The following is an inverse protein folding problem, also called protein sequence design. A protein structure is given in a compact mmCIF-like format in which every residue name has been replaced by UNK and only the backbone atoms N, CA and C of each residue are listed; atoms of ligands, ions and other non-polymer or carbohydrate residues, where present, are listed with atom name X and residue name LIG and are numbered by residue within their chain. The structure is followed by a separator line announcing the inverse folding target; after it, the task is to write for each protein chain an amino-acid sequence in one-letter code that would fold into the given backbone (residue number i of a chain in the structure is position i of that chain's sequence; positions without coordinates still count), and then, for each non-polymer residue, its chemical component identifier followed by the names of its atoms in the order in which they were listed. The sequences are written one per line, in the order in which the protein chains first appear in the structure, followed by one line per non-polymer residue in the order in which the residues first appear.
data_IF_368519800989
#
_entry.id   IF_368519800989
#
_cell.length_a   1.000
_cell.length_b   1.000
_cell.length_c   1.000
_cell.angle_alpha   90.00
_cell.angle_beta   90.00
_cell.angle_gamma   90.00
#
_symmetry.space_group_name_H-M   'P 1'
#
loop_
_entity.id
_entity.type
_entity.pdbx_description
1 polymer ?
#
# COMPACT_ATOMS: atom_id res chain seq x y z
N UNK A 1 16.64 14.75 -14.81
CA UNK A 1 15.71 13.75 -15.09
C UNK A 1 14.49 14.58 -14.58
N UNK A 2 12.94 14.20 -14.72
CA UNK A 2 12.04 14.76 -14.12
C UNK A 2 10.84 13.94 -13.73
N UNK A 3 10.05 14.52 -13.42
CA UNK A 3 8.80 13.44 -13.03
C UNK A 3 7.99 12.69 -13.82
N UNK A 4 7.81 13.55 -14.81
CA UNK A 4 6.85 13.05 -16.39
C UNK A 4 8.04 12.13 -16.89
N UNK A 5 9.62 12.05 -16.71
CA UNK A 5 9.78 10.90 -17.42
C UNK A 5 9.98 9.74 -16.31
N UNK A 6 9.83 9.92 -14.88
CA UNK A 6 9.49 8.77 -14.41
C UNK A 6 7.66 8.26 -14.58
N UNK A 7 7.03 8.84 -14.72
CA UNK A 7 5.86 8.57 -15.08
C UNK A 7 5.81 7.95 -16.25
N UNK A 8 6.58 8.67 -17.22
CA UNK A 8 6.01 7.61 -18.82
C UNK A 8 7.69 6.21 -18.60
N UNK A 9 8.19 5.93 -17.77
CA UNK A 9 9.25 4.90 -17.33
C UNK A 9 8.15 3.88 -17.03
N UNK A 10 7.28 4.35 -16.02
CA UNK A 10 6.04 3.31 -15.16
C UNK A 10 5.09 3.27 -15.52
N UNK A 11 4.95 4.21 -16.84
CA UNK A 11 3.46 3.92 -17.41
C UNK A 11 2.67 2.12 -17.82
N UNK A 12 3.85 1.19 -18.05
CA UNK A 12 3.74 0.23 -18.40
C UNK A 12 3.08 -0.63 -17.29
N UNK A 13 3.91 -0.89 -16.27
CA UNK A 13 3.54 -1.11 -15.12
C UNK A 13 2.17 -1.07 -14.23
N UNK A 14 2.21 0.29 -14.51
CA UNK A 14 0.62 1.32 -13.77
C UNK A 14 -0.58 0.93 -14.79
N UNK A 15 -0.43 0.23 -16.03
CA UNK A 15 -1.25 -0.63 -17.16
C UNK A 15 -1.80 -1.48 -17.13
N UNK A 16 -0.92 -2.46 -16.65
CA UNK A 16 -0.83 -4.00 -15.94
C UNK A 16 -1.21 -4.05 -14.72
N UNK A 17 -1.49 -3.55 -13.62
CA UNK A 17 -1.91 -3.53 -12.40
C UNK A 17 -3.29 -2.59 -12.98
N UNK A 18 -3.60 -1.90 -13.43
CA UNK A 18 -5.15 -1.57 -13.42
C UNK A 18 -5.97 -2.17 -14.59
N UNK A 19 -5.28 -3.04 -14.90
CA UNK A 19 -6.10 -4.22 -16.28
C UNK A 19 -5.41 -5.61 -15.93
N UNK A 20 -5.37 -5.79 -14.86
CA UNK A 20 -4.46 -7.04 -14.28
C UNK A 20 -5.95 -8.13 -14.24
N UNK A 21 -5.98 -9.21 -14.58
CA UNK A 21 -6.63 -10.54 -14.68
C UNK A 21 -7.27 -10.73 -13.24
N UNK A 22 -6.54 -10.78 -12.35
CA UNK A 22 -7.13 -10.90 -11.27
C UNK A 22 -8.75 -10.61 -10.73
N UNK A 23 -8.81 -9.37 -11.51
CA UNK A 23 -10.14 -8.63 -11.41
C UNK A 23 -11.13 -9.43 -11.84
N UNK A 24 -10.88 -9.93 -12.53
CA UNK A 24 -11.99 -10.76 -13.68
C UNK A 24 -12.26 -12.13 -12.91
N UNK A 25 -11.29 -12.80 -12.00
CA UNK A 25 -11.46 -13.75 -11.29
C UNK A 25 -12.06 -13.70 -10.07
N UNK A 26 -12.46 -13.01 -9.29
CA UNK A 26 -12.70 -12.76 -7.93
C UNK A 26 -14.20 -12.62 -8.31
N UNK A 27 -14.58 -13.91 -8.24
CA UNK A 27 -16.51 -14.18 -8.35
C UNK A 27 -17.10 -14.95 -7.66
N UNK A 28 -16.65 -15.14 -6.38
CA UNK A 28 -17.15 -15.54 -5.17
C UNK A 28 -17.05 -15.11 -3.55
N UNK A 29 -17.44 -15.56 -3.11
CA UNK A 29 -17.19 -14.78 -1.64
C UNK A 29 -15.54 -15.34 -1.24
N UNK A 30 -15.57 -16.77 -1.39
CA UNK A 30 -14.28 -17.46 -1.16
C UNK A 30 -13.02 -16.89 -2.10
N UNK A 31 -13.25 -16.35 -3.12
CA UNK A 31 -12.17 -15.78 -3.68
C UNK A 31 -11.92 -14.02 -3.36
N UNK A 32 -13.07 -13.49 -2.58
CA UNK A 32 -12.66 -12.12 -2.28
C UNK A 32 -12.23 -12.05 -0.94
N UNK A 33 -12.57 -13.63 -0.24
CA UNK A 33 -11.62 -13.81 0.76
C UNK A 33 -9.90 -14.10 0.89
N UNK A 34 -9.89 -15.16 -0.50
CA UNK A 34 -8.48 -15.14 -0.75
C UNK A 34 -7.35 -13.88 -1.18
N UNK A 35 -8.55 -12.70 -1.53
CA UNK A 35 -8.15 -11.28 -2.60
C UNK A 35 -7.63 -10.99 -0.64
N UNK A 36 -8.65 -10.48 0.24
CA UNK A 36 -8.18 -9.39 1.20
C UNK A 36 -7.34 -9.80 1.99
N UNK A 37 -7.10 -11.09 2.38
CA UNK A 37 -6.12 -12.36 3.14
C UNK A 37 -4.92 -11.88 2.76
N UNK A 38 -4.84 -11.47 1.52
CA UNK A 38 -3.45 -11.22 0.59
C UNK A 38 -2.77 -9.63 0.62
N UNK A 39 -4.28 -9.28 0.12
CA UNK A 39 -3.79 -7.64 0.05
C UNK A 39 -3.92 -6.81 1.78
N UNK A 40 -3.99 -7.72 2.82
CA UNK A 40 -3.46 -6.68 4.04
C UNK A 40 -2.70 -6.53 4.08
N UNK A 41 -1.70 -7.47 3.72
CA UNK A 41 0.04 -7.48 4.10
C UNK A 41 0.49 -6.06 3.44
N UNK A 42 -0.08 -5.18 2.03
CA UNK A 42 0.02 -3.95 0.93
C UNK A 42 -1.17 -2.77 2.14
N UNK A 43 -2.31 -3.02 2.73
CA UNK A 43 -2.56 -2.28 3.92
C UNK A 43 -1.84 -2.14 4.72
N UNK A 44 -0.97 -3.31 5.04
CA UNK A 44 -0.13 -2.95 6.54
C UNK A 44 1.73 -2.40 6.58
N UNK A 45 1.99 -3.02 5.17
CA UNK A 45 3.15 -2.05 4.24
C UNK A 45 3.36 -1.23 3.96
N UNK A 46 2.11 -0.40 4.10
CA UNK A 46 1.63 1.30 3.58
C UNK A 46 2.14 2.03 4.74
N UNK A 47 1.77 1.83 5.92
CA UNK A 47 1.64 2.23 7.19
C UNK A 47 3.40 2.56 7.51
N UNK A 48 4.29 1.27 7.06
CA UNK A 48 5.58 1.55 7.32
C UNK A 48 6.51 1.95 6.63
N UNK A 49 5.82 2.11 5.65
CA UNK A 49 6.36 3.15 4.66
C UNK A 49 6.59 4.80 5.09
N UNK A 50 5.17 4.99 5.37
CA UNK A 50 4.70 6.41 5.84
C UNK A 50 5.16 6.94 6.92
N UNK A 51 5.62 5.67 8.16
CA UNK A 51 6.23 5.97 9.58
C UNK A 51 7.71 6.30 8.82
N UNK A 52 8.34 5.48 8.03
CA UNK A 52 9.62 5.71 7.42
C UNK A 52 9.95 7.43 6.87
N UNK A 53 9.04 7.64 6.39
CA UNK A 53 9.24 9.25 5.90
C UNK A 53 8.66 10.01 6.90
N UNK A 54 7.78 9.46 7.76
CA UNK A 54 7.54 10.59 9.16
C UNK A 54 8.55 10.68 9.83
N UNK A 55 9.37 10.12 10.10
CA UNK A 55 10.63 9.89 10.88
C UNK A 55 11.78 11.04 10.21
N UNK A 56 11.71 10.93 9.09
CA UNK A 56 12.78 11.48 7.77
C UNK A 56 12.88 12.85 7.55
N UNK A 57 11.28 12.87 7.64
CA UNK A 57 10.49 14.05 6.95
C UNK A 57 10.23 15.19 7.82
N UNK A 58 9.75 14.64 8.58
CA UNK A 58 9.33 15.58 10.37
C UNK A 58 10.49 15.52 11.40
N UNK A 59 9.50 15.80 12.69
CA UNK A 59 9.95 15.94 14.11
C UNK A 59 9.08 14.64 14.70
N UNK A 60 9.81 13.21 14.94
CA UNK A 60 8.81 12.96 15.94
C UNK A 60 9.79 11.82 16.79
N UNK A 61 10.32 13.15 17.73
CA UNK A 61 11.13 12.92 18.67
C UNK A 61 11.74 14.05 19.61
N UNK A 62 12.03 13.60 20.57
CA UNK A 62 12.48 14.93 21.60
C UNK A 62 13.96 15.48 22.09
N UNK A 63 14.14 16.86 22.13
CA UNK A 63 13.53 17.86 21.94
C UNK A 63 12.84 18.02 20.74
N UNK A 64 11.78 18.28 20.75
CA UNK A 64 11.89 18.86 19.11
C UNK A 64 12.17 20.15 18.42
N UNK A 65 12.09 19.97 17.10
CA UNK A 65 13.30 20.74 16.73
C UNK A 65 12.40 20.93 14.67
N UNK A 66 12.40 21.63 13.96
CA UNK A 66 11.67 21.51 13.42
C UNK A 66 12.66 21.66 11.97
N UNK A 67 12.32 19.80 11.26
CA UNK A 67 12.86 19.36 10.53
C UNK A 67 12.74 19.94 8.55
N UNK A 68 13.86 20.47 7.57
CA UNK A 68 13.13 20.70 6.73
C UNK A 68 12.80 21.88 5.97
N UNK A 69 11.21 20.98 4.92
CA UNK A 69 10.69 22.01 4.31
C UNK A 69 9.17 21.30 5.39
N UNK A 70 8.69 22.99 5.62
CA UNK A 70 6.99 22.98 6.15
C UNK A 70 6.05 22.42 5.14
N UNK A 71 6.06 22.26 3.59
CA UNK A 71 5.04 21.72 3.11
C UNK A 71 4.99 19.81 3.05
N UNK A 72 6.28 19.65 3.23
CA UNK A 72 6.67 18.43 2.70
C UNK A 72 6.40 17.93 4.18
N UNK A 73 6.83 18.37 5.67
CA UNK A 73 5.84 18.57 6.55
C UNK A 73 4.47 18.39 6.69
N UNK A 74 4.11 19.08 6.14
CA UNK A 74 2.39 19.21 6.63
C UNK A 74 1.99 18.29 5.82
N UNK A 75 2.29 18.16 4.50
CA UNK A 75 1.75 16.70 3.58
C UNK A 75 1.68 15.40 4.65
N UNK A 76 3.11 15.11 5.09
CA UNK A 76 3.09 13.37 5.96
C UNK A 76 2.63 13.56 7.38
N UNK A 77 2.46 14.35 7.24
CA UNK A 77 1.68 14.81 9.29
C UNK A 77 0.09 14.75 8.79
N UNK A 78 -0.32 15.09 7.80
CA UNK A 78 -1.96 15.23 7.11
C UNK A 78 -2.05 13.23 6.62
N UNK A 79 -1.20 12.92 6.02
CA UNK A 79 -1.61 11.45 5.33
C UNK A 79 -1.61 10.74 6.78
N UNK A 80 -0.86 10.96 8.01
CA UNK A 80 -0.47 10.07 8.84
C UNK A 80 -1.48 10.63 9.94
N UNK A 81 -2.40 11.63 9.66
CA UNK A 81 -3.59 11.81 10.57
C UNK A 81 -4.92 10.91 9.73
N UNK A 82 -5.00 11.27 8.57
CA UNK A 82 -5.80 10.38 7.81
C UNK A 82 -5.41 9.03 8.09
N UNK A 83 -4.65 8.46 7.65
CA UNK A 83 -3.84 6.63 8.08
C UNK A 83 -4.19 6.12 9.17
N UNK A 84 -3.89 6.73 10.51
CA UNK A 84 -3.55 6.39 11.51
C UNK A 84 -4.97 6.44 12.10
N UNK A 85 -5.93 7.65 11.93
CA UNK A 85 -6.80 7.94 13.17
C UNK A 85 -8.05 8.68 12.17
N UNK A 86 -8.42 8.28 11.10
CA UNK A 86 -9.66 8.24 10.26
C UNK A 86 -11.04 8.04 11.33
N UNK A 87 -12.09 8.63 10.39
CA UNK A 87 -13.69 8.25 10.86
C UNK A 87 -13.74 7.00 10.22
N UNK A 88 -14.70 6.34 10.99
CA UNK A 88 -15.08 5.06 10.56
C UNK A 88 -16.43 5.29 9.94
N UNK A 89 -17.43 4.25 9.05
CA UNK A 89 -18.92 4.66 8.76
C UNK A 89 -19.39 4.92 9.87
N UNK A 90 -19.20 4.67 11.24
CA UNK A 90 -19.92 4.73 12.44
C UNK A 90 -19.30 5.71 13.48
N UNK A 91 -17.91 6.67 12.86
CA UNK A 91 -18.10 8.21 13.54
C UNK A 91 -16.80 7.84 14.62
N UNK A 92 -15.90 6.02 14.73
CA UNK A 92 -15.09 6.42 15.52
C UNK A 92 -13.96 6.63 14.89
N UNK A 93 -12.83 6.39 15.59
CA UNK A 93 -11.74 6.86 15.18
C UNK A 93 -10.89 5.10 15.00
N UNK A 94 -9.82 4.98 13.87
CA UNK A 94 -9.19 4.24 13.57
C UNK A 94 -8.46 4.25 13.06
N UNK A 95 -7.08 3.37 12.74
CA UNK A 95 -6.59 3.57 11.63
C UNK A 95 -7.13 2.89 10.00
N UNK A 96 -6.90 3.40 8.98
CA UNK A 96 -7.08 2.62 8.34
C UNK A 96 -6.67 0.69 7.50
N UNK A 97 -5.33 0.23 8.50
CA UNK A 97 -5.33 -0.81 9.02
C UNK A 97 -6.39 -1.58 9.69
N UNK A 98 -6.66 -0.85 10.70
CA UNK A 98 -7.72 -1.75 11.40
C UNK A 98 -8.99 -1.89 10.67
N UNK A 99 -9.50 -0.77 9.97
CA UNK A 99 -10.63 -0.34 9.10
C UNK A 99 -10.29 -1.84 8.60
N UNK A 100 -9.99 -1.88 7.94
CA UNK A 100 -9.65 -2.94 7.14
C UNK A 100 -9.31 -4.64 7.55
N UNK A 101 -8.88 -4.48 8.55
CA UNK A 101 -9.14 -5.60 9.62
C UNK A 101 -10.65 -5.90 9.87
N UNK A 102 -11.56 -4.82 10.15
CA UNK A 102 -13.05 -4.65 10.47
C UNK A 102 -13.70 -4.98 9.44
N UNK A 103 -13.50 -4.83 8.31
CA UNK A 103 -14.30 -4.87 7.14
C UNK A 103 -14.01 -6.38 6.60
N UNK A 104 -12.87 -6.83 7.07
CA UNK A 104 -12.67 -8.37 6.59
C UNK A 104 -12.75 -9.25 7.79
N UNK A 105 -13.56 -8.90 8.67
CA UNK A 105 -14.04 -10.03 9.77
C UNK A 105 -15.75 -9.50 9.37
N UNK A 106 -15.99 -8.58 8.92
CA UNK A 106 -17.38 -8.51 8.68
C UNK A 106 -17.83 -9.06 7.96
N UNK A 107 -17.09 -9.29 6.45
CA UNK A 107 -17.10 -10.26 5.67
C UNK A 107 -17.11 -11.86 5.80
N UNK A 108 -16.32 -12.12 6.63
CA UNK A 108 -16.10 -13.71 7.05
C UNK A 108 -14.63 -14.13 6.70
N UNK A 109 -13.88 -12.93 6.20
CA UNK A 109 -12.24 -13.19 5.64
C UNK A 109 -11.29 -13.34 6.73
N UNK A 110 -10.17 -14.30 6.67
CA UNK A 110 -9.77 -14.61 7.95
C UNK A 110 -8.16 -13.53 8.52
N UNK A 111 -8.74 -13.41 9.22
CA UNK A 111 -7.25 -12.06 9.59
C UNK A 111 -6.58 -12.63 10.63
N UNK A 112 -6.77 -14.38 10.77
CA UNK A 112 -5.70 -14.52 12.10
C UNK A 112 -3.83 -14.94 11.37
N UNK A 113 -3.88 -15.01 10.10
CA UNK A 113 -2.30 -15.27 9.49
C UNK A 113 -1.67 -13.91 9.58
N UNK A 114 -2.50 -12.66 9.07
CA UNK A 114 -1.59 -11.60 9.32
C UNK A 114 -1.52 -10.93 10.54
N UNK A 115 -2.76 -11.27 11.77
CA UNK A 115 -2.09 -11.14 13.23
C UNK A 115 -1.11 -11.90 13.80
N UNK A 116 -1.00 -12.96 13.97
CA UNK A 116 -0.20 -13.93 13.85
C UNK A 116 1.32 -13.57 13.68
N UNK A 117 1.17 -12.79 12.13
CA UNK A 117 2.68 -12.58 11.51
C UNK A 117 2.74 -11.32 12.37
N UNK A 118 2.18 -10.24 12.88
CA UNK A 118 2.76 -9.04 13.36
C UNK A 118 2.69 -9.54 14.67
N UNK A 119 2.17 -10.48 15.25
CA UNK A 119 2.57 -11.21 16.79
C UNK A 119 4.21 -11.60 16.56
N UNK A 120 4.36 -12.36 15.43
CA UNK A 120 6.04 -12.64 15.12
C UNK A 120 6.76 -11.66 14.97
N UNK A 121 6.47 -10.51 14.07
CA UNK A 121 7.10 -9.52 13.71
C UNK A 121 7.59 -8.76 15.41
N UNK A 122 7.21 -8.77 15.92
CA UNK A 122 6.87 -8.26 17.67
C UNK A 122 8.18 -8.76 18.32
N UNK A 123 8.17 -9.95 18.25
CA UNK A 123 8.73 -11.34 18.96
C UNK A 123 10.30 -11.01 18.62
N UNK A 124 10.23 -11.72 16.87
CA UNK A 124 11.78 -11.37 16.64
C UNK A 124 12.46 -10.10 16.60
N UNK A 125 11.58 -9.14 16.59
CA UNK A 125 12.01 -7.62 16.70
C UNK A 125 12.96 -7.87 15.37
N UNK A 126 12.58 -8.33 14.23
CA UNK A 126 13.76 -8.29 12.88
C UNK A 126 12.72 -9.21 11.85
N UNK A 127 12.01 -7.74 11.16
CA UNK A 127 11.06 -7.95 9.85
C UNK A 127 11.38 -9.21 8.64
N UNK A 128 12.99 -9.03 8.20
CA UNK A 128 13.43 -9.97 7.50
C UNK A 128 13.46 -11.36 8.08
N UNK A 129 13.40 -11.86 9.56
CA UNK A 129 13.46 -12.81 9.67
C UNK A 129 12.43 -13.82 9.97
N UNK A 130 10.84 -12.21 10.02
CA UNK A 130 9.61 -12.71 10.16
C UNK A 130 9.00 -13.09 9.15
N UNK A 131 9.44 -12.49 7.80
CA UNK A 131 8.99 -12.10 6.57
C UNK A 131 9.44 -13.62 5.99
N UNK A 132 11.00 -13.90 6.24
CA UNK A 132 11.50 -15.36 5.68
C UNK A 132 10.57 -16.38 6.45
N UNK A 133 10.23 -16.52 7.41
CA UNK A 133 9.76 -17.75 8.60
C UNK A 133 7.91 -17.94 8.32
N UNK A 134 7.43 -16.71 7.66
CA UNK A 134 6.09 -17.24 7.32
C UNK A 134 5.29 -17.92 6.23
N UNK A 135 4.34 -18.30 6.50
CA UNK A 135 4.06 -19.00 4.95
C UNK A 135 3.39 -18.34 3.90
N UNK A 136 3.58 -17.05 3.85
CA UNK A 136 3.30 -16.59 2.44
C UNK A 136 3.53 -16.69 1.19
N UNK A 137 3.17 -16.99 0.79
CA UNK A 137 3.25 -17.18 -0.80
C UNK A 137 4.90 -16.08 -1.19
N UNK A 138 5.72 -16.93 -2.04
CA UNK A 138 6.89 -15.86 -2.27
C UNK A 138 6.93 -14.51 -2.81
N UNK A 139 5.91 -14.57 -3.79
CA UNK A 139 5.61 -12.67 -4.49
C UNK A 139 5.51 -12.34 -2.96
N UNK A 140 4.31 -12.26 -2.13
CA UNK A 140 4.08 -11.35 -0.88
C UNK A 140 5.43 -11.51 0.05
N UNK A 141 6.23 -12.36 -0.34
CA UNK A 141 7.08 -12.00 1.07
C UNK A 141 8.31 -11.34 -0.04
N UNK A 142 8.38 -10.87 -1.50
CA UNK A 142 9.15 -10.52 -2.40
C UNK A 142 8.57 -8.77 -1.89
N UNK A 143 7.67 -9.02 -2.27
CA UNK A 143 6.74 -7.80 -1.91
C UNK A 143 7.72 -6.92 -0.72
N UNK A 144 6.89 -7.42 0.72
CA UNK A 144 7.21 -6.85 1.95
C UNK A 144 8.97 -6.86 1.84
N UNK A 145 9.63 -7.26 2.00
CA UNK A 145 11.16 -7.91 1.35
C UNK A 145 11.70 -6.75 0.84
N UNK A 146 11.44 -6.04 -0.14
CA UNK A 146 11.37 -5.02 -1.00
C UNK A 146 11.33 -4.10 -0.01
N UNK A 147 9.94 -3.42 0.77
CA UNK A 147 9.42 -2.56 1.25
C UNK A 147 10.73 -2.38 2.60
N UNK A 148 10.71 -3.30 3.35
CA UNK A 148 11.59 -3.26 4.33
C UNK A 148 13.26 -3.03 4.08
N UNK A 149 13.73 -4.04 3.07
CA UNK A 149 14.82 -3.07 2.54
C UNK A 149 15.13 -1.92 1.87
N UNK A 150 14.04 -1.24 0.99
CA UNK A 150 14.08 0.38 1.20
C UNK A 150 14.12 1.26 2.39
N UNK A 151 13.36 0.94 3.23
CA UNK A 151 13.71 1.69 4.50
C UNK A 151 14.48 1.82 5.15
N UNK A 152 15.41 -0.07 5.29
CA UNK A 152 16.47 -0.07 6.05
C UNK A 152 17.76 0.66 5.30
N UNK A 153 17.81 0.61 3.94
CA UNK A 153 18.78 1.85 3.13
C UNK A 153 18.71 3.42 3.48
N UNK A 154 17.62 3.25 3.98
CA UNK A 154 17.13 4.78 4.60
C UNK A 154 17.62 5.91 4.55
N UNK A 155 17.49 5.70 2.66
CA UNK A 155 17.24 6.87 1.60
C UNK A 155 16.26 8.06 1.44
N UNK A 156 15.84 8.97 1.61
CA UNK A 156 14.43 9.41 1.72
C UNK A 156 13.85 9.51 0.66
N UNK A 157 15.02 10.02 -0.15
CA UNK A 157 14.01 9.58 -2.23
C UNK A 157 13.75 8.38 -2.63
N UNK A 158 14.17 7.38 -2.06
CA UNK A 158 13.80 5.91 -2.53
C UNK A 158 12.54 5.50 -1.72
N UNK A 159 12.52 5.80 -0.30
CA UNK A 159 11.22 5.43 0.27
C UNK A 159 10.13 6.27 -0.06
N UNK A 160 10.53 7.54 -0.72
CA UNK A 160 9.29 8.51 -0.95
C UNK A 160 8.69 8.03 -2.80
N UNK A 161 9.90 7.26 -3.22
CA UNK A 161 9.56 6.43 -4.44
C UNK A 161 8.62 5.55 -4.46
N UNK A 162 8.97 4.45 -3.98
CA UNK A 162 8.37 3.49 -3.43
C UNK A 162 6.83 3.77 -2.79
N UNK A 163 6.90 4.93 -2.31
CA UNK A 163 5.39 5.19 -1.34
C UNK A 163 4.87 5.98 -2.56
N UNK A 164 5.15 6.98 -3.34
CA UNK A 164 4.58 7.94 -4.28
C UNK A 164 3.99 7.05 -5.22
N UNK A 165 5.14 6.45 -5.88
CA UNK A 165 4.66 5.77 -7.18
C UNK A 165 4.15 4.54 -6.87
N UNK A 166 4.76 3.88 -6.04
CA UNK A 166 4.17 2.15 -5.96
C UNK A 166 2.96 2.38 -5.28
N UNK A 167 2.58 3.09 -4.56
CA UNK A 167 1.20 3.10 -3.42
C UNK A 167 0.09 4.17 -3.78
N UNK A 168 1.08 5.08 -3.17
CA UNK A 168 -0.33 6.81 -3.02
C UNK A 168 -0.64 7.11 -4.49
N UNK A 169 0.36 7.19 -5.47
CA UNK A 169 -0.60 7.23 -6.84
C UNK A 169 -1.57 6.61 -7.76
N UNK A 170 -1.28 5.11 -7.15
CA UNK A 170 -1.81 4.31 -7.69
C UNK A 170 -3.20 3.96 -7.42
N UNK A 171 -3.12 3.71 -5.77
CA UNK A 171 -4.14 3.51 -5.03
C UNK A 171 -5.59 3.61 -5.94
N UNK A 172 -6.10 5.35 -5.72
CA UNK A 172 -7.65 5.97 -5.88
C UNK A 172 -8.22 4.63 -7.08
N UNK A 173 -7.01 4.76 -8.59
CA UNK A 173 -7.46 4.57 -10.07
C UNK A 173 -7.92 2.17 -9.52
N UNK A 174 -6.61 1.52 -8.98
CA UNK A 174 -7.12 0.78 -8.65
C UNK A 174 -7.90 0.58 -8.03
N UNK A 175 -8.19 1.09 -6.48
CA UNK A 175 -9.64 1.04 -5.55
C UNK A 175 -10.90 1.03 -6.39
N UNK A 176 -10.73 1.84 -7.47
CA UNK A 176 -12.02 2.03 -8.38
C UNK A 176 -12.08 0.48 -9.23
N UNK A 177 -11.50 0.16 -9.75
CA UNK A 177 -11.37 -0.96 -10.97
C UNK A 177 -11.62 -2.51 -9.43
N UNK A 178 -10.72 -2.60 -8.04
CA UNK A 178 -11.62 -3.19 -7.21
C UNK A 178 -13.16 -2.70 -6.94
N UNK A 179 -13.61 -1.42 -6.86
CA UNK A 179 -15.22 -1.57 -6.16
C UNK A 179 -15.79 -1.88 -6.87
N UNK A 180 -15.51 -1.59 -8.24
CA UNK A 180 -16.35 -1.97 -9.63
C UNK A 180 -16.94 -3.28 -9.89
N UNK A 181 -15.64 -4.43 -9.58
CA UNK A 181 -15.89 -5.89 -9.71
C UNK A 181 -16.67 -6.11 -8.74
N UNK A 182 -16.61 -5.72 -7.23
CA UNK A 182 -17.40 -5.88 -5.86
C UNK A 182 -19.02 -5.98 -6.40
N UNK A 183 -18.85 -4.75 -6.72
CA UNK A 183 -20.68 -4.36 -7.20
C UNK A 183 -21.15 -5.20 -8.19
N UNK A 184 -20.53 -5.50 -9.20
CA UNK A 184 -20.88 -6.52 -10.30
C UNK A 184 -21.11 -7.81 -9.87
N UNK A 185 -20.14 -8.26 -8.95
CA UNK A 185 -20.02 -10.12 -8.46
C UNK A 185 -20.76 -10.20 -7.33
N UNK A 186 -21.18 -9.60 -5.97
CA UNK A 186 -21.11 -9.25 -4.76
C UNK A 186 -22.44 -8.73 -4.73
N UNK A 187 -23.83 -8.56 -5.09
CA UNK A 187 -24.83 -7.38 -5.17
C UNK A 187 -25.55 -7.64 -3.84
N UNK A 188 -25.59 -8.96 -3.50
CA UNK A 188 -26.32 -9.53 -2.39
C UNK A 188 -25.54 -9.79 -1.20
N UNK A 189 -24.35 -9.47 -0.87
CA UNK A 189 -23.44 -9.74 0.27
C UNK A 189 -23.20 -7.86 0.81
N UNK A 190 -23.27 -8.35 2.05
CA UNK A 190 -22.90 -6.97 2.81
C UNK A 190 -21.62 -6.61 2.56
N UNK A 191 -21.38 -5.53 1.88
CA UNK A 191 -19.51 -5.15 2.13
C UNK A 191 -19.38 -3.33 2.61
N UNK A 192 -20.82 -3.44 3.22
CA UNK A 192 -20.75 -1.57 3.72
C UNK A 192 -19.58 -1.15 3.93
N UNK A 193 -18.80 -1.63 4.83
CA UNK A 193 -17.59 -1.23 5.73
C UNK A 193 -16.56 -1.42 4.84
N UNK A 194 -16.41 -2.54 3.63
CA UNK A 194 -15.09 -2.27 2.94
C UNK A 194 -14.99 -1.95 1.87
N UNK A 195 -17.02 -1.22 1.16
CA UNK A 195 -16.89 -0.30 0.23
C UNK A 195 -16.53 0.88 0.92
N UNK A 196 -17.03 1.36 1.90
CA UNK A 196 -16.31 2.54 2.69
C UNK A 196 -14.86 2.94 2.91
N UNK A 197 -14.30 2.05 3.16
CA UNK A 197 -12.51 1.86 3.49
C UNK A 197 -11.68 2.37 2.09
N UNK A 198 -12.65 1.12 0.61
CA UNK A 198 -12.02 1.97 -0.30
C UNK A 198 -12.57 3.49 -1.20
N UNK A 199 -13.90 3.67 -0.54
CA UNK A 199 -14.45 5.06 -1.24
C UNK A 199 -13.60 6.06 -0.24
N UNK A 200 -13.43 5.74 0.84
CA UNK A 200 -12.14 6.88 1.73
C UNK A 200 -10.88 7.02 0.60
N UNK A 201 -10.28 5.91 0.07
CA UNK A 201 -8.67 6.33 -0.20
C UNK A 201 -9.36 6.85 -1.48
N UNK A 202 -10.15 7.13 -2.28
CA UNK A 202 -10.62 7.24 -3.47
C UNK A 202 -10.92 8.87 -3.44
N UNK A 203 -11.72 9.57 -2.56
CA UNK A 203 -11.83 10.63 -2.36
C UNK A 203 -10.68 11.60 -1.53
N UNK A 204 -10.04 10.96 -0.43
CA UNK A 204 -9.15 11.45 0.24
C UNK A 204 -7.63 11.61 -0.59
N UNK A 205 -7.39 10.83 -1.68
CA UNK A 205 -5.61 10.63 -2.09
C UNK A 205 -6.26 11.15 -3.53
N UNK A 206 -7.42 11.37 -4.76
CA UNK A 206 -7.60 11.73 -5.58
C UNK A 206 -6.85 13.71 -5.76
N UNK A 207 -7.44 14.39 -5.01
CA UNK A 207 -7.06 16.17 -4.99
C UNK A 207 -6.24 16.61 -4.43
N UNK A 208 -6.07 15.86 -3.51
CA UNK A 208 -4.52 16.91 -1.94
C UNK A 208 -3.67 16.07 -2.27
N UNK A 209 -3.19 15.02 -2.13
CA UNK A 209 -2.26 14.19 -1.41
C UNK A 209 -0.96 13.89 -2.79
N UNK A 210 -1.71 13.35 -4.14
CA UNK A 210 -1.08 13.25 -5.30
C UNK A 210 -0.54 14.38 -5.54
N UNK A 211 -0.65 15.81 -6.08
CA UNK A 211 -0.02 16.65 -6.34
C UNK A 211 0.90 17.16 -5.36
N UNK A 212 0.78 16.83 -3.90
CA UNK A 212 1.54 17.50 -2.67
C UNK A 212 2.82 16.09 -2.53
N UNK A 213 2.67 14.68 -3.10
CA UNK A 213 3.54 13.93 -3.33
C UNK A 213 5.01 13.88 -3.76
N UNK A 214 4.34 14.74 -5.33
CA UNK A 214 5.01 15.25 -6.32
C UNK A 214 5.74 16.15 -6.27
N UNK A 215 5.16 17.03 -5.29
CA UNK A 215 6.31 18.06 -4.83
C UNK A 215 7.50 17.52 -3.99
N UNK A 216 6.87 16.72 -3.31
CA UNK A 216 7.84 16.23 -2.32
C UNK A 216 9.26 15.65 -3.18
N UNK A 217 8.25 14.44 -4.34
CA UNK A 217 9.61 14.41 -4.85
C UNK A 217 10.94 15.08 -5.23
N UNK A 218 9.73 16.08 -6.07
CA UNK A 218 10.91 17.35 -6.85
C UNK A 218 11.74 17.54 -5.83
N UNK A 219 11.41 17.84 -4.48
CA UNK A 219 12.10 18.79 -3.29
C UNK A 219 13.49 17.46 -3.09
N UNK A 220 13.11 16.76 -2.59
CA UNK A 220 14.00 15.64 -2.35
C UNK A 220 14.93 15.11 -3.23
N UNK A 221 14.85 15.54 -4.44
CA UNK A 221 15.56 15.06 -5.57
C UNK A 221 16.70 16.43 -5.67
N UNK A 222 15.29 17.77 -5.92
CA UNK A 222 16.42 19.19 -6.54
C UNK A 222 16.94 18.85 -7.83
N UNK A 223 18.55 19.00 -7.69
CA UNK A 223 18.97 19.02 -9.03
C UNK A 223 19.96 17.91 -8.85
N UNK A 224 19.99 16.74 -8.24
CA UNK A 224 20.98 15.75 -8.34
C UNK A 224 20.57 14.75 -8.87
N UNK A 225 20.89 14.50 -10.04
CA UNK A 225 20.47 13.63 -11.05
C UNK A 225 21.10 11.96 -10.85
N UNK A 226 21.78 11.80 -9.71
CA UNK A 226 21.79 10.34 -8.90
C UNK A 226 20.36 9.92 -8.41
N UNK A 227 19.80 11.04 -7.54
CA UNK A 227 18.63 10.83 -6.91
C UNK A 227 17.57 10.59 -7.71
N UNK A 228 17.39 11.18 -8.71
CA UNK A 228 16.45 11.22 -9.61
C UNK A 228 16.38 9.54 -10.25
N UNK A 229 17.80 9.56 -10.71
CA UNK A 229 18.04 7.83 -11.62
C UNK A 229 17.65 6.53 -9.81
N UNK A 230 17.82 6.72 -8.68
CA UNK A 230 17.80 5.86 -8.24
C UNK A 230 16.02 5.94 -7.90
N UNK A 231 15.32 6.99 -7.95
CA UNK A 231 13.66 7.36 -7.66
C UNK A 231 13.56 6.59 -8.92
N UNK A 232 13.84 6.69 -10.08
CA UNK A 232 12.85 5.86 -11.67
C UNK A 232 13.60 4.47 -11.02
N UNK A 233 14.64 3.92 -10.95
CA UNK A 233 14.42 3.00 -10.17
C UNK A 233 13.80 2.10 -9.60
N UNK A 234 13.72 2.64 -7.93
CA UNK A 234 12.95 2.35 -7.00
C UNK A 234 11.45 2.54 -7.49
N UNK A 235 11.16 3.16 -8.11
CA UNK A 235 9.61 3.11 -8.70
C UNK A 235 9.23 2.06 -9.93
N UNK A 236 10.36 1.90 -10.62
CA UNK A 236 10.16 0.60 -10.98
C UNK A 236 10.06 -0.55 -10.55
N UNK A 237 10.73 -0.96 -9.64
CA UNK A 237 10.56 -2.17 -8.65
C UNK A 237 9.36 -2.12 -8.03
N UNK A 238 9.02 -0.86 -7.19
CA UNK A 238 8.19 -1.03 -6.51
C UNK A 238 6.54 -1.69 -7.06
N UNK A 239 6.26 -1.09 -8.14
CA UNK A 239 5.17 -1.14 -8.94
C UNK A 239 5.32 -3.03 -9.60
N UNK A 240 7.02 -3.39 -9.75
CA UNK A 240 6.70 -4.72 -10.55
C UNK A 240 6.42 -6.32 -9.29
N UNK A 241 6.73 -5.13 -7.55
CA UNK A 241 6.76 -6.56 -6.97
C UNK A 241 5.21 -6.43 -6.81
N UNK A 242 4.39 -4.94 -6.59
CA UNK A 242 3.49 -5.21 -6.06
C UNK A 242 2.48 -5.81 -7.47
N UNK A 243 2.76 -6.14 -8.67
CA UNK A 243 2.10 -7.14 -9.87
C UNK A 243 2.50 -8.23 -9.56
N UNK A 244 3.99 -8.44 -8.60
CA UNK A 244 4.15 -9.68 -8.30
C UNK A 244 2.93 -10.23 -7.05
N UNK A 245 2.89 -9.10 -6.65
CA UNK A 245 1.49 -9.93 -5.26
C UNK A 245 0.32 -9.80 -6.05
N UNK A 246 0.33 -8.93 -6.60
CA UNK A 246 -1.43 -9.50 -7.46
C UNK A 246 -1.38 -10.80 -8.33
N UNK A 247 -0.05 -11.63 -8.88
CA UNK A 247 -0.02 -12.86 -9.38
C UNK A 247 -0.15 -13.34 -8.17
N UNK A 248 0.58 -13.66 -7.47
CA UNK A 248 0.22 -14.32 -6.07
C UNK A 248 -1.13 -14.54 -5.53
N UNK A 249 -2.00 -13.50 -5.53
CA UNK A 249 -3.52 -13.49 -5.39
C UNK A 249 -4.04 -14.31 -6.40
N UNK A 250 -3.91 -13.67 -7.81
CA UNK A 250 -4.53 -14.50 -8.92
C UNK A 250 -4.04 -15.90 -9.12
N UNK A 251 -3.16 -16.41 -8.50
CA UNK A 251 -2.68 -18.13 -8.31
C UNK A 251 -3.27 -18.55 -7.13
N UNK A 252 -3.42 -18.26 -6.45
CA UNK A 252 -4.36 -18.75 -5.04
C UNK A 252 -5.26 -18.89 -5.64
N UNK A 253 -6.56 -17.92 -6.11
CA UNK A 253 -7.55 -18.23 -6.28
C UNK A 253 -7.35 -18.91 -7.70
N UNK A 254 -6.96 -19.20 -8.76
CA UNK A 254 -6.80 -20.53 -9.68
C UNK A 254 -6.12 -21.74 -9.13
N UNK A 255 -5.44 -21.46 -8.26
CA UNK A 255 -5.39 -23.23 -7.77
C UNK A 255 -6.33 -23.55 -7.01
N UNK A 256 -7.51 -22.67 -6.07
CA UNK A 256 -8.52 -23.12 -5.69
C UNK A 256 -9.50 -23.84 -6.46
N UNK A 257 -9.24 -23.14 -7.19
CA UNK A 257 -10.02 -23.92 -8.47
C UNK A 257 -10.49 -25.02 -9.12
N UNK A 258 -9.20 -26.15 -9.16
CA UNK A 258 -8.70 -26.64 -9.24
C UNK A 258 -8.56 -28.10 -9.12
N UNK A 259 -8.90 -27.55 -7.42
CA UNK A 259 -8.91 -28.69 -6.28
C UNK A 259 -10.76 -29.05 -5.72
N UNK A 260 -11.25 -27.99 -6.64
CA UNK A 260 -12.92 -28.46 -6.47
C UNK A 260 -13.61 -29.07 -7.44
#
# INVERSE_FOLDING_TARGET
MNIEKINASIQSQKDQLLQHALYEKVKSVEDLHTFLENHVFAVWDFMSLLKALQEKLTCTTTPWLPTGNPETRYLINEIVVAEETDLTLDGKRLSHFEMYIDAMEDCGANTAPILAFLENVNETKNIFVSIKKSDLHPNVKAFLDFTFRIIDEGKPHKIAAAFTFGREDLIPSMFTEILRNFQTNFPETNLDKLVYYFERHIELDSDEHGPMAMKMISELCGTNETKWKEMQEVSIEALEKRIGLWNAIEQQIVEKLELV
#
